data_IF_271788812901
#
_entry.id   IF_271788812901
#
_cell.length_a   1.000
_cell.length_b   1.000
_cell.length_c   1.000
_cell.angle_alpha   90.00
_cell.angle_beta   90.00
_cell.angle_gamma   90.00
#
_symmetry.space_group_name_H-M   'P 1'
#
loop_
_entity.id
_entity.type
_entity.pdbx_description
1 polymer ?
#
# COMPACT_ATOMS: atom_id res chain seq x y z
N UNK A 1 7.38 5.84 -4.50
CA UNK A 1 6.62 7.36 -3.25
C UNK A 1 8.05 7.78 -2.97
N UNK A 2 8.00 9.66 -3.04
CA UNK A 2 8.74 10.47 -2.19
C UNK A 2 8.60 9.96 -1.42
N UNK A 3 10.33 10.76 -0.30
CA UNK A 3 10.50 9.89 0.71
C UNK A 3 9.41 11.40 1.73
N UNK A 4 8.41 11.61 1.67
CA UNK A 4 7.79 12.50 2.63
C UNK A 4 6.24 11.30 2.89
N UNK A 5 5.99 10.67 1.52
CA UNK A 5 4.74 9.91 1.51
C UNK A 5 5.45 8.63 2.46
N UNK A 6 6.59 8.15 2.43
CA UNK A 6 7.27 7.26 3.13
C UNK A 6 7.18 7.44 3.90
N UNK A 7 7.64 8.70 4.41
CA UNK A 7 7.34 9.03 6.22
C UNK A 7 6.36 8.74 6.97
N UNK A 8 4.79 9.23 5.92
CA UNK A 8 3.47 9.28 6.47
C UNK A 8 3.31 8.02 6.57
N UNK A 9 2.89 6.84 5.63
CA UNK A 9 2.82 5.65 5.22
C UNK A 9 3.69 4.84 6.70
N UNK A 10 4.64 5.14 7.17
CA UNK A 10 5.32 4.66 8.15
C UNK A 10 4.89 5.07 9.69
N UNK A 11 4.33 6.20 9.50
CA UNK A 11 3.85 6.81 11.15
C UNK A 11 2.60 6.30 10.67
N UNK A 12 1.98 6.09 9.88
CA UNK A 12 0.03 5.48 10.02
C UNK A 12 0.66 3.89 10.49
N UNK A 13 1.43 3.27 9.63
CA UNK A 13 1.62 1.68 10.44
C UNK A 13 1.96 1.61 11.61
N UNK A 14 2.73 2.41 12.46
CA UNK A 14 2.81 3.11 14.03
C UNK A 14 1.85 3.60 14.51
N UNK A 15 0.45 3.47 14.35
CA UNK A 15 -0.94 4.12 14.21
C UNK A 15 -0.74 5.67 14.45
N UNK A 16 -0.51 6.12 13.88
CA UNK A 16 -0.46 7.43 13.97
C UNK A 16 -2.14 7.97 13.21
N UNK A 17 -2.29 9.20 13.82
CA UNK A 17 -3.72 9.49 13.04
C UNK A 17 -3.49 9.62 11.31
N UNK A 18 -4.28 8.87 9.99
CA UNK A 18 -4.24 8.92 8.92
C UNK A 18 -4.16 10.66 8.05
N UNK A 19 -3.29 11.52 7.36
CA UNK A 19 -3.74 12.35 6.83
C UNK A 19 -3.50 11.76 5.73
N UNK A 20 -4.72 11.70 4.73
CA UNK A 20 -5.05 11.16 3.42
C UNK A 20 -4.88 12.46 2.41
N UNK A 21 -5.16 13.29 2.96
CA UNK A 21 -4.67 14.51 1.91
C UNK A 21 -3.18 14.48 1.11
N UNK A 22 -2.45 14.88 2.33
CA UNK A 22 -1.48 14.83 2.55
C UNK A 22 -0.49 13.88 1.78
N UNK A 23 -0.89 12.16 2.21
CA UNK A 23 -0.55 11.43 1.98
C UNK A 23 -0.67 11.04 0.34
N UNK A 24 -1.69 11.49 -0.11
CA UNK A 24 -2.38 11.48 -1.81
C UNK A 24 -1.84 12.35 -2.47
N UNK A 25 -0.78 13.35 -1.50
CA UNK A 25 -0.71 14.92 -2.65
C UNK A 25 0.07 15.08 -3.80
N UNK A 26 -1.31 15.09 -4.97
CA UNK A 26 -0.43 14.80 -6.49
C UNK A 26 -0.80 13.44 -7.16
N UNK A 27 -1.76 12.37 -6.19
CA UNK A 27 -1.92 11.49 -7.10
C UNK A 27 -3.82 11.41 -7.21
N UNK A 28 -4.48 10.94 -8.32
CA UNK A 28 -5.57 10.50 -8.56
C UNK A 28 -5.92 8.92 -8.31
N UNK A 29 -4.71 7.87 -8.22
CA UNK A 29 -5.80 6.89 -7.96
C UNK A 29 -4.48 6.15 -6.83
N UNK A 30 -4.64 5.19 -6.38
CA UNK A 30 -3.96 3.94 -5.81
C UNK A 30 -4.18 2.82 -5.78
N UNK A 31 -3.21 2.10 -5.80
CA UNK A 31 -2.98 0.52 -5.60
C UNK A 31 -1.91 -0.25 -4.73
N UNK A 32 -2.52 -1.29 -4.72
CA UNK A 32 -1.27 -2.43 -3.78
C UNK A 32 -0.69 -1.49 -1.90
N UNK A 33 -0.51 -2.23 -1.71
CA UNK A 33 0.03 -2.34 -0.41
C UNK A 33 0.90 -0.94 -0.26
N UNK A 34 0.82 -0.15 0.87
CA UNK A 34 -0.07 -0.25 1.96
C UNK A 34 -1.58 0.17 1.60
N UNK A 35 -1.90 0.98 0.16
CA UNK A 35 -3.22 1.85 0.26
C UNK A 35 -4.21 0.78 0.12
N UNK A 36 -4.27 -0.24 -0.53
CA UNK A 36 -4.90 -1.44 -0.25
C UNK A 36 -5.53 -1.92 0.91
N UNK A 37 -5.09 -1.96 1.70
CA UNK A 37 -5.43 -2.36 3.46
C UNK A 37 -6.15 -1.12 3.78
N UNK A 38 -6.32 0.08 3.64
CA UNK A 38 -7.08 1.10 3.87
C UNK A 38 -8.14 1.67 2.77
N UNK A 39 -8.59 0.67 2.03
CA UNK A 39 -9.84 0.86 1.07
C UNK A 39 -10.98 1.46 1.94
N UNK A 40 -11.78 0.57 3.25
CA UNK A 40 -12.87 1.24 3.78
C UNK A 40 -12.54 2.81 4.25
N UNK A 41 -11.52 3.36 5.18
CA UNK A 41 -11.07 4.30 5.18
C UNK A 41 -11.27 4.91 3.85
N UNK A 42 -10.37 5.07 2.89
CA UNK A 42 -10.54 5.52 2.02
C UNK A 42 -11.90 5.81 1.52
N UNK A 43 -12.41 5.16 1.45
CA UNK A 43 -13.38 5.45 0.50
C UNK A 43 -15.20 5.94 1.30
N UNK A 44 -14.88 6.30 2.69
CA UNK A 44 -15.16 7.24 3.62
C UNK A 44 -14.98 8.92 3.32
N UNK A 45 -13.22 9.17 2.77
CA UNK A 45 -12.23 10.35 2.92
C UNK A 45 -12.55 10.52 1.47
N UNK A 46 -12.83 10.17 0.66
CA UNK A 46 -13.42 10.48 -0.66
C UNK A 46 -14.32 9.52 -1.35
N UNK A 47 -15.61 10.18 -0.94
CA UNK A 47 -16.95 9.51 -1.49
C UNK A 47 -17.08 9.55 -2.95
N UNK A 48 -16.50 9.94 -3.37
CA UNK A 48 -16.63 10.01 -5.12
C UNK A 48 -15.76 9.41 -5.99
N UNK A 49 -14.44 8.39 -4.78
CA UNK A 49 -13.55 8.05 -5.58
C UNK A 49 -14.19 6.51 -5.73
N UNK A 50 -13.80 5.86 -7.26
CA UNK A 50 -14.57 4.19 -7.37
C UNK A 50 -13.37 3.53 -6.68
N UNK A 51 -13.97 1.98 -6.15
CA UNK A 51 -13.43 0.85 -5.64
C UNK A 51 -13.04 0.12 -7.04
N UNK A 52 -12.14 -0.10 -7.39
CA UNK A 52 -11.26 -1.26 -8.23
C UNK A 52 -10.51 -2.81 -7.16
N UNK A 53 -11.91 -3.65 -7.47
CA UNK A 53 -10.61 -5.35 -7.24
C UNK A 53 -10.62 -5.81 -8.69
N UNK A 54 -8.95 -5.77 -8.64
CA UNK A 54 -8.71 -7.18 -9.58
C UNK A 54 -8.59 -8.52 -8.63
N UNK A 55 -9.00 -9.33 -9.42
CA UNK A 55 -8.97 -10.89 -9.37
C UNK A 55 -8.38 -11.27 -9.80
N UNK A 56 -8.07 -12.73 -9.79
CA UNK A 56 -7.38 -13.69 -10.26
C UNK A 56 -7.25 -14.98 -9.24
N UNK A 57 -7.42 -16.35 -10.32
CA UNK A 57 -7.06 -17.45 -9.42
C UNK A 57 -5.99 -17.26 -8.37
N UNK A 58 -6.42 -17.94 -6.91
CA UNK A 58 -5.06 -18.46 -6.05
C UNK A 58 -4.03 -18.42 -6.78
N UNK A 59 -3.63 -19.66 -7.69
CA UNK A 59 -2.90 -20.34 -8.26
C UNK A 59 -2.13 -19.81 -9.29
N UNK A 60 -2.50 -18.93 -10.13
CA UNK A 60 -2.56 -17.98 -10.89
C UNK A 60 -1.51 -16.63 -10.26
N UNK A 61 -1.78 -16.55 -8.44
CA UNK A 61 -1.48 -15.38 -8.39
C UNK A 61 0.13 -15.66 -7.52
N UNK A 62 -0.42 -17.43 -6.94
CA UNK A 62 1.36 -17.78 -6.52
C UNK A 62 2.21 -17.45 -6.88
N UNK A 63 1.90 -18.37 -8.44
CA UNK A 63 3.24 -18.53 -9.17
C UNK A 63 3.68 -17.36 -9.84
N UNK A 64 3.00 -16.21 -10.25
CA UNK A 64 3.75 -14.83 -10.02
C UNK A 64 4.12 -14.23 -8.54
N UNK A 65 3.76 -14.17 -8.10
CA UNK A 65 4.27 -13.71 -6.33
C UNK A 65 5.04 -14.53 -6.25
N UNK A 66 5.69 -15.83 -6.17
CA UNK A 66 7.17 -16.49 -6.06
C UNK A 66 8.03 -15.91 -6.90
N UNK A 67 7.63 -16.09 -8.10
CA UNK A 67 8.74 -15.21 -9.28
C UNK A 67 9.20 -13.71 -8.86
N UNK A 68 8.14 -12.92 -8.57
CA UNK A 68 8.91 -11.11 -8.07
C UNK A 68 8.75 -11.42 -6.94
N UNK A 69 7.36 -11.07 -6.02
CA UNK A 69 7.48 -10.23 -4.69
C UNK A 69 8.35 -11.36 -3.77
N UNK A 70 7.94 -12.35 -4.20
CA UNK A 70 8.93 -13.56 -2.88
C UNK A 70 10.62 -13.63 -2.84
N UNK A 71 10.79 -13.53 -4.49
CA UNK A 71 11.94 -13.29 -4.75
C UNK A 71 13.15 -12.00 -4.33
N UNK A 72 12.00 -10.74 -4.36
CA UNK A 72 12.40 -9.73 -4.05
C UNK A 72 12.41 -9.42 -2.79
N UNK A 73 11.72 -10.08 -1.74
CA UNK A 73 12.11 -9.85 -0.08
C UNK A 73 12.85 -10.29 0.84
N UNK A 74 14.10 -11.06 -0.13
CA UNK A 74 14.64 -11.90 0.74
C UNK A 74 15.86 -10.82 0.49
N UNK A 75 16.24 -9.88 -0.38
CA UNK A 75 16.95 -9.09 -1.16
C UNK A 75 16.61 -7.43 -0.43
N UNK A 76 15.39 -7.14 0.30
CA UNK A 76 15.19 -6.01 1.54
C UNK A 76 16.02 -5.42 2.50
N UNK A 77 16.94 -5.14 2.78
CA UNK A 77 16.95 -4.63 3.55
C UNK A 77 16.88 -3.82 4.75
N UNK A 78 16.00 -3.03 4.16
CA UNK A 78 15.02 -1.90 4.89
C UNK A 78 14.16 -2.59 5.45
N UNK A 79 14.45 -3.01 7.04
CA UNK A 79 13.16 -3.44 7.70
C UNK A 79 11.96 -2.61 7.67
N UNK A 80 12.26 -1.40 7.50
CA UNK A 80 10.64 -0.42 7.58
C UNK A 80 10.02 -0.96 6.56
N UNK A 81 10.68 -0.82 5.62
CA UNK A 81 10.27 -1.33 4.19
C UNK A 81 8.95 -2.08 4.59
N UNK A 82 9.50 -3.47 4.89
CA UNK A 82 8.31 -4.53 5.29
C UNK A 82 7.31 -4.12 6.32
N UNK A 83 7.44 -3.12 6.71
CA UNK A 83 6.62 -3.14 8.13
C UNK A 83 6.83 -3.69 9.32
N UNK A 84 7.77 -4.49 9.73
CA UNK A 84 8.23 -4.64 10.68
C UNK A 84 8.54 -4.12 11.86
N UNK A 85 8.87 -2.98 11.81
CA UNK A 85 9.67 -2.01 13.07
C UNK A 85 8.77 -0.87 13.47
#
# INVERSE_FOLDING_TARGET
>A
AKEEQKRLWRALAKGAAPDWKELFSGYNSCMDWPSAHYWPELIKAYPDARVILTWRSPESWWESFEKTILAGIGQIEDQDALGLT
#
